data_IF_420060641621
#
_entry.id   IF_420060641621
#
_cell.length_a   1.000
_cell.length_b   1.000
_cell.length_c   1.000
_cell.angle_alpha   90.00
_cell.angle_beta   90.00
_cell.angle_gamma   90.00
#
_symmetry.space_group_name_H-M   'P 1'
#
loop_
_entity.id
_entity.type
_entity.pdbx_description
1 polymer ?
#
# COMPACT_ATOMS: atom_id res chain seq x y z
N UNK A 1 2.44 -5.48 5.25
CA UNK A 1 2.79 -6.45 6.20
C UNK A 1 2.83 -7.80 5.64
N UNK A 2 4.01 -8.53 5.51
CA UNK A 2 4.65 -10.14 5.21
C UNK A 2 4.19 -11.42 6.12
N UNK A 3 3.42 -12.12 5.77
CA UNK A 3 2.84 -13.14 6.86
C UNK A 3 3.43 -14.95 5.78
N UNK A 4 3.11 -15.38 6.20
CA UNK A 4 3.14 -17.16 5.96
C UNK A 4 2.97 -17.32 4.54
N UNK A 5 3.44 -17.47 3.48
CA UNK A 5 2.71 -17.46 1.73
C UNK A 5 1.71 -16.51 1.69
N UNK A 6 1.77 -15.46 2.16
CA UNK A 6 0.81 -14.27 2.47
C UNK A 6 1.10 -12.89 2.33
N UNK A 7 0.20 -12.00 1.78
CA UNK A 7 0.86 -10.35 2.44
C UNK A 7 -0.55 -9.44 2.42
N UNK A 8 -0.34 -8.50 3.40
CA UNK A 8 -1.31 -8.05 3.85
C UNK A 8 -1.10 -6.28 3.40
N UNK A 9 -2.00 -5.47 2.74
CA UNK A 9 -2.45 -4.00 2.70
C UNK A 9 -3.18 -3.62 2.66
N UNK A 10 -3.07 -2.22 4.08
CA UNK A 10 -4.51 -1.70 3.96
C UNK A 10 -4.49 -0.11 4.23
N UNK A 11 -5.48 0.52 3.94
CA UNK A 11 -5.43 2.04 3.94
C UNK A 11 -6.52 2.38 4.82
N UNK A 12 -7.08 3.88 5.27
CA UNK A 12 -7.66 4.73 5.69
C UNK A 12 -8.55 4.65 4.06
N UNK A 13 -9.85 5.57 4.62
CA UNK A 13 -10.88 6.30 3.29
C UNK A 13 -10.73 7.25 3.31
N UNK A 14 -10.34 8.61 4.36
CA UNK A 14 -10.22 9.44 4.71
C UNK A 14 -9.54 10.47 3.10
N UNK A 15 -10.20 11.25 2.99
CA UNK A 15 -10.09 12.80 1.97
C UNK A 15 -9.89 14.28 2.64
N UNK A 16 -8.97 15.31 3.22
CA UNK A 16 -9.60 16.10 3.55
C UNK A 16 -8.69 17.18 2.97
N UNK A 17 -8.92 18.61 3.01
CA UNK A 17 -8.27 19.70 2.68
C UNK A 17 -8.58 20.36 4.51
N UNK A 18 -7.02 20.06 4.36
CA UNK A 18 -6.69 20.36 5.89
C UNK A 18 -7.57 19.85 6.88
N UNK A 19 -7.93 20.46 7.67
CA UNK A 19 -8.96 20.36 9.08
C UNK A 19 -9.96 19.72 8.32
N UNK A 20 -10.71 20.11 7.07
CA UNK A 20 -12.13 20.02 6.34
C UNK A 20 -12.32 18.51 6.03
N UNK A 21 -12.95 17.12 6.51
CA UNK A 21 -12.66 16.36 5.91
C UNK A 21 -13.80 16.34 4.76
N UNK A 22 -13.34 15.86 3.62
CA UNK A 22 -14.08 15.89 1.76
C UNK A 22 -14.97 14.87 1.57
N UNK A 23 -14.05 13.61 1.95
CA UNK A 23 -15.02 12.47 1.42
C UNK A 23 -14.09 11.69 2.66
N UNK A 24 -15.05 10.32 3.07
CA UNK A 24 -14.58 9.05 3.78
C UNK A 24 -14.84 7.83 2.26
N UNK A 25 -15.08 8.03 1.47
CA UNK A 25 -14.49 7.15 0.42
C UNK A 25 -13.64 7.17 -0.60
N UNK A 26 -12.49 7.24 -0.16
CA UNK A 26 -11.31 7.39 -0.80
C UNK A 26 -10.16 6.32 -0.90
N UNK A 27 -10.40 5.33 -1.38
CA UNK A 27 -9.02 3.98 -1.42
C UNK A 27 -8.05 4.34 -1.83
N UNK A 28 -7.32 4.08 -0.96
CA UNK A 28 -5.77 4.34 -1.93
C UNK A 28 -4.78 3.52 -2.08
N UNK A 29 -5.01 2.16 -2.36
CA UNK A 29 -4.65 0.93 -2.76
C UNK A 29 -5.56 0.34 -4.34
N UNK A 30 -4.93 0.41 -4.84
CA UNK A 30 -4.65 0.00 -6.44
C UNK A 30 -4.03 -1.12 -6.78
N UNK A 31 -4.99 -2.57 -7.65
CA UNK A 31 -4.33 -3.41 -8.10
C UNK A 31 -4.31 -3.09 -9.72
N UNK A 32 -2.92 -4.09 -10.26
CA UNK A 32 -2.62 -4.27 -11.24
C UNK A 32 -2.19 -5.96 -11.39
N UNK A 33 -3.24 -6.05 -11.94
CA UNK A 33 -3.00 -7.65 -12.31
C UNK A 33 -2.81 -7.98 -10.46
N UNK A 34 -1.54 -8.91 -9.65
CA UNK A 34 -1.24 -9.65 -8.79
C UNK A 34 -0.35 -8.45 -8.17
N UNK A 35 -0.28 -7.41 -8.46
CA UNK A 35 0.41 -6.33 -7.70
C UNK A 35 -0.20 -5.31 -6.99
N UNK A 36 -0.07 -5.11 -6.00
CA UNK A 36 -1.12 -4.15 -5.24
C UNK A 36 0.09 -2.68 -4.55
N UNK A 37 -0.67 -1.18 -5.12
CA UNK A 37 0.25 -0.46 -5.22
C UNK A 37 -0.81 0.43 -4.40
N UNK A 38 -0.39 0.64 -2.49
CA UNK A 38 -0.54 1.64 -1.40
C UNK A 38 -0.01 2.79 -2.43
N UNK A 39 -0.97 4.08 -2.49
CA UNK A 39 -0.14 5.30 -2.58
C UNK A 39 -1.04 6.46 -1.76
N UNK A 40 0.07 7.02 -1.13
CA UNK A 40 -0.45 7.83 -0.06
C UNK A 40 0.30 9.61 -0.33
N UNK A 41 -0.32 10.48 0.26
CA UNK A 41 0.18 11.99 -0.25
C UNK A 41 -0.69 12.81 -0.76
N UNK A 42 0.03 13.69 -1.77
CA UNK A 42 -1.41 14.74 -2.18
C UNK A 42 -2.51 13.97 -3.30
N UNK A 43 -3.33 14.06 -3.15
CA UNK A 43 -4.43 13.18 -3.67
C UNK A 43 -4.80 13.40 -4.97
N UNK A 44 -4.15 14.40 -5.68
CA UNK A 44 -4.25 14.99 -7.26
C UNK A 44 -2.77 13.91 -7.67
N UNK A 45 -1.68 13.60 -6.87
CA UNK A 45 -0.78 13.37 -7.33
C UNK A 45 -1.31 11.59 -7.20
N UNK A 46 -1.71 11.28 -5.94
CA UNK A 46 -2.17 10.01 -5.83
C UNK A 46 -2.94 9.09 -7.07
N UNK A 47 -4.17 10.06 -7.61
CA UNK A 47 -4.79 9.75 -8.64
C UNK A 47 -3.58 9.68 -10.13
N UNK A 48 -3.00 10.84 -10.46
CA UNK A 48 -2.41 11.03 -11.48
C UNK A 48 -1.00 9.87 -11.82
N UNK A 49 -0.47 9.28 -10.92
CA UNK A 49 0.35 8.28 -10.54
C UNK A 49 -0.04 6.95 -10.36
N UNK A 50 -1.65 6.76 -9.85
CA UNK A 50 -2.11 5.46 -10.41
C UNK A 50 -2.89 5.39 -12.00
N UNK A 51 -2.89 6.02 -12.54
CA UNK A 51 -3.53 6.59 -13.91
C UNK A 51 -1.74 6.34 -14.55
N UNK A 52 -1.07 6.58 -14.15
CA UNK A 52 0.37 6.58 -14.63
C UNK A 52 0.64 5.09 -14.99
N UNK A 53 0.60 4.57 -13.74
CA UNK A 53 1.12 3.26 -13.29
C UNK A 53 0.31 2.26 -14.57
N UNK A 54 -1.07 2.59 -14.13
CA UNK A 54 -1.96 1.71 -14.76
C UNK A 54 -1.87 1.74 -16.37
N UNK A 55 -1.25 3.12 -17.16
CA UNK A 55 -0.92 2.42 -18.74
C UNK A 55 0.34 1.59 -18.79
N UNK A 56 1.10 2.04 -18.08
CA UNK A 56 2.81 1.60 -18.10
C UNK A 56 2.36 0.06 -17.78
N UNK A 57 1.73 -0.73 -17.19
CA UNK A 57 1.30 -2.17 -16.58
C UNK A 57 0.42 -2.28 -17.77
N UNK A 58 -0.68 -1.91 -18.68
CA UNK A 58 -1.06 -2.22 -19.72
C UNK A 58 -0.69 -2.75 -20.81
N UNK A 59 0.68 -1.56 -21.08
CA UNK A 59 1.63 -1.55 -22.27
C UNK A 59 2.50 -2.88 -21.76
N UNK A 60 2.90 -2.86 -20.74
CA UNK A 60 4.00 -4.08 -20.28
C UNK A 60 3.21 -4.93 -21.18
N UNK A 61 2.20 -5.59 -20.68
CA UNK A 61 1.58 -7.14 -20.80
C UNK A 61 0.82 -7.05 -22.40
N UNK A 62 0.97 -6.23 -22.99
CA UNK A 62 0.78 -6.28 -24.63
C UNK A 62 1.86 -6.63 -25.36
N UNK A 63 3.36 -6.27 -24.18
CA UNK A 63 4.46 -5.99 -25.46
C UNK A 63 5.51 -7.51 -24.55
N UNK A 64 5.11 -7.75 -23.34
CA UNK A 64 5.62 -8.78 -22.75
C UNK A 64 4.51 -10.21 -22.42
N UNK A 65 3.74 -10.25 -22.88
CA UNK A 65 2.90 -11.26 -23.04
C UNK A 65 2.17 -11.96 -22.23
N UNK A 66 2.46 -11.07 -20.49
CA UNK A 66 2.45 -11.24 -19.30
C UNK A 66 2.47 -10.37 -18.32
N UNK A 67 1.47 -10.76 -17.01
CA UNK A 67 1.57 -9.95 -15.81
C UNK A 67 3.20 -9.41 -15.03
N UNK A 68 3.34 -8.63 -14.57
CA UNK A 68 4.44 -8.22 -13.80
C UNK A 68 4.83 -8.02 -12.95
N UNK A 69 5.59 -8.74 -12.49
CA UNK A 69 6.24 -9.26 -11.06
C UNK A 69 6.20 -8.07 -10.40
N UNK A 70 5.86 -8.16 -9.12
CA UNK A 70 6.31 -7.05 -7.76
C UNK A 70 7.38 -6.63 -7.85
N UNK A 71 8.62 -7.21 -7.94
CA UNK A 71 9.75 -6.71 -8.22
C UNK A 71 9.96 -5.63 -9.61
N UNK A 72 9.83 -6.66 -10.21
CA UNK A 72 9.36 -5.78 -11.92
C UNK A 72 8.66 -4.50 -11.28
N UNK A 73 7.81 -4.77 -10.91
CA UNK A 73 7.19 -3.47 -10.83
C UNK A 73 7.64 -2.15 -9.69
N UNK A 74 8.15 -2.97 -8.45
CA UNK A 74 9.48 -1.78 -7.93
C UNK A 74 10.21 -0.89 -8.59
N UNK A 75 10.70 -1.72 -9.58
CA UNK A 75 11.91 -1.17 -10.15
C UNK A 75 11.10 -0.12 -11.44
N UNK A 76 9.97 -0.23 -11.58
CA UNK A 76 8.71 0.64 -12.20
C UNK A 76 8.99 2.08 -11.34
N UNK A 77 8.14 1.57 -10.57
CA UNK A 77 7.68 2.55 -9.55
C UNK A 77 8.88 3.22 -9.60
N UNK A 78 10.42 2.98 -8.82
CA UNK A 78 11.52 3.86 -8.61
C UNK A 78 11.88 4.64 -9.42
N UNK A 79 11.73 4.65 -11.01
CA UNK A 79 12.61 4.35 -12.17
C UNK A 79 11.28 5.90 -12.25
N UNK A 80 10.54 5.75 -12.48
CA UNK A 80 9.19 6.89 -12.59
C UNK A 80 8.88 7.92 -11.22
N UNK A 81 9.26 7.41 -10.45
CA UNK A 81 9.41 8.51 -9.28
C UNK A 81 10.89 9.49 -9.87
N UNK A 82 11.84 8.70 -9.77
CA UNK A 82 13.38 9.30 -9.98
C UNK A 82 13.35 10.26 -11.40
N UNK A 83 12.56 9.77 -12.39
CA UNK A 83 12.55 10.67 -13.41
C UNK A 83 11.84 12.40 -13.38
N UNK A 84 11.64 12.32 -12.17
CA UNK A 84 11.06 13.24 -12.19
C UNK A 84 11.88 14.40 -10.21
N UNK A 85 12.91 13.87 -10.10
CA UNK A 85 13.57 13.73 -9.34
C UNK A 85 13.73 15.79 -8.81
N UNK A 86 13.37 16.68 -9.54
CA UNK A 86 13.55 18.02 -9.07
C UNK A 86 11.86 18.69 -9.57
N UNK A 87 11.59 17.89 -10.03
CA UNK A 87 9.36 18.61 -9.72
C UNK A 87 9.16 17.26 -8.99
N UNK A 88 9.08 16.81 -8.40
CA UNK A 88 8.61 14.95 -7.54
C UNK A 88 7.03 15.04 -7.43
N UNK A 89 6.20 13.97 -7.84
CA UNK A 89 5.43 13.79 -7.03
C UNK A 89 5.34 13.76 -5.93
N UNK A 90 4.26 14.33 -5.12
CA UNK A 90 4.14 14.16 -3.05
C UNK A 90 3.83 12.97 -2.87
N UNK A 91 4.06 11.81 -3.46
CA UNK A 91 2.99 10.67 -3.03
C UNK A 91 4.60 9.76 -2.17
N UNK A 92 4.17 8.82 -1.44
CA UNK A 92 4.80 7.87 -0.82
C UNK A 92 4.52 6.55 -0.81
N UNK A 93 4.96 5.70 -2.07
CA UNK A 93 4.02 4.87 -2.53
C UNK A 93 4.41 3.34 -1.81
N UNK A 94 3.64 2.43 -1.47
CA UNK A 94 3.70 1.09 -1.10
C UNK A 94 3.56 0.05 -1.56
N UNK A 95 4.38 -1.09 -2.19
CA UNK A 95 3.67 -2.42 -3.09
C UNK A 95 3.86 -3.42 -2.32
N UNK A 96 2.61 -3.95 -2.34
CA UNK A 96 2.50 -5.57 -2.14
C UNK A 96 2.48 -6.26 -3.51
N UNK A 97 2.52 -7.88 -2.99
CA UNK A 97 2.38 -8.78 -4.27
C UNK A 97 2.44 -9.88 -3.54
N UNK A 98 2.52 -11.37 -4.47
CA UNK A 98 3.27 -12.87 -4.46
C UNK A 98 3.87 -12.34 -5.50
N UNK A 99 5.26 -13.05 -5.17
CA UNK A 99 5.85 -13.35 -6.73
C UNK A 99 5.11 -14.64 -7.63
N UNK A 100 5.15 -14.42 -8.58
CA UNK A 100 4.03 -15.24 -9.96
C UNK A 100 4.86 -16.86 -10.43
N UNK A 101 5.71 -16.52 -9.24
CA UNK A 101 7.09 -18.22 -10.02
C UNK A 101 7.02 -18.87 -8.17
N UNK A 102 7.28 -18.23 -7.56
CA UNK A 102 7.69 -18.60 -6.49
C UNK A 102 6.62 -18.61 -5.08
N UNK A 103 5.90 -17.71 -5.19
CA UNK A 103 4.77 -17.30 -4.52
C UNK A 103 5.58 -16.43 -3.35
N UNK A 104 6.58 -16.44 -3.37
CA UNK A 104 6.90 -15.73 -2.01
C UNK A 104 6.18 -14.25 -1.68
N UNK A 105 6.34 -13.79 -0.45
CA UNK A 105 5.76 -12.91 -0.27
C UNK A 105 6.52 -11.69 -0.28
N UNK A 106 6.47 -10.22 -1.17
CA UNK A 106 6.76 -9.56 -1.24
C UNK A 106 6.43 -8.07 -1.57
N UNK A 107 6.87 -7.21 -0.59
CA UNK A 107 6.46 -5.81 -0.15
C UNK A 107 7.92 -4.87 -0.02
N UNK A 108 7.61 -3.62 -0.76
CA UNK A 108 8.47 -2.18 -0.89
C UNK A 108 7.62 -1.39 -0.61
N UNK A 109 8.67 -0.09 0.07
CA UNK A 109 7.94 1.41 0.29
C UNK A 109 9.04 2.02 -0.57
N UNK A 110 8.50 3.36 -0.65
CA UNK A 110 9.19 4.51 -1.64
C UNK A 110 8.86 5.75 -0.71
N UNK A 111 10.42 6.74 -1.17
CA UNK A 111 10.22 8.17 -1.06
C UNK A 111 9.52 8.46 -2.44
N UNK A 112 9.39 10.05 -2.17
CA UNK A 112 8.85 10.55 -2.96
C UNK A 112 9.43 10.61 -4.55
N UNK A 113 11.08 10.38 -3.75
CA UNK A 113 11.77 10.47 -5.69
C UNK A 113 12.46 9.22 -5.97
N UNK A 114 11.53 8.15 -5.22
CA UNK A 114 12.12 6.54 -5.52
C UNK A 114 13.03 6.12 -5.30
N UNK A 115 13.46 6.58 -4.48
CA UNK A 115 14.75 5.55 -2.93
C UNK A 115 13.74 4.64 -2.85
N UNK A 116 14.21 3.03 -2.77
CA UNK A 116 13.37 1.98 -2.28
C UNK A 116 13.67 1.28 -0.87
N UNK A 117 12.91 0.85 -0.39
CA UNK A 117 12.81 0.46 1.00
C UNK A 117 12.57 -1.41 1.35
N UNK A 118 13.31 -2.06 0.86
CA UNK A 118 12.64 -3.32 0.86
C UNK A 118 12.70 -4.03 2.42
N UNK A 119 11.40 -4.30 3.12
CA UNK A 119 11.74 -4.55 4.32
C UNK A 119 10.74 -6.40 3.98
N UNK A 120 11.33 -7.03 5.19
CA UNK A 120 11.05 -8.26 5.22
C UNK A 120 9.43 -8.71 6.01
N UNK A 121 9.43 -7.88 6.99
CA UNK A 121 8.18 -7.80 7.82
C UNK A 121 6.98 -6.94 7.30
N UNK A 122 7.27 -5.35 7.60
CA UNK A 122 6.38 -4.58 6.90
C UNK A 122 6.96 -3.09 6.82
N UNK A 123 5.86 -2.15 5.94
CA UNK A 123 6.26 -1.03 5.35
C UNK A 123 4.57 -0.31 5.69
N UNK A 124 5.40 1.23 6.18
CA UNK A 124 4.15 1.87 6.34
C UNK A 124 4.06 3.17 6.05
N UNK A 125 3.00 4.31 6.06
CA UNK A 125 3.22 5.37 5.00
C UNK A 125 2.12 6.19 5.19
N UNK A 126 2.09 7.66 4.84
CA UNK A 126 1.14 8.42 5.12
C UNK A 126 1.51 9.14 6.28
N UNK A 127 0.72 9.71 6.49
CA UNK A 127 0.78 11.48 7.76
C UNK A 127 0.30 10.29 9.21
N UNK A 128 0.01 9.32 9.36
CA UNK A 128 -0.10 8.25 10.84
C UNK A 128 0.86 7.53 10.77
N UNK A 129 2.23 7.80 9.92
CA UNK A 129 3.44 6.99 9.56
C UNK A 129 4.44 6.67 11.01
N UNK A 130 4.59 7.42 11.91
CA UNK A 130 5.48 7.29 13.17
C UNK A 130 4.42 6.61 14.09
N UNK A 131 2.93 6.58 14.04
CA UNK A 131 2.39 6.05 15.05
C UNK A 131 2.07 4.25 13.99
N UNK A 132 2.12 4.42 12.90
CA UNK A 132 1.94 2.77 12.39
C UNK A 132 3.21 1.95 12.44
N UNK A 133 4.65 2.61 12.46
CA UNK A 133 5.67 2.25 12.96
C UNK A 133 5.76 1.54 14.77
N UNK A 134 5.27 2.32 15.33
CA UNK A 134 4.90 1.94 16.63
C UNK A 134 4.05 0.96 16.73
N UNK A 135 2.95 1.03 15.81
CA UNK A 135 2.49 -0.27 15.76
C UNK A 135 2.74 -1.60 15.54
N UNK A 136 3.20 -1.02 14.34
CA UNK A 136 4.02 -2.69 13.51
C UNK A 136 4.73 -3.39 14.30
N UNK A 137 5.53 -2.61 15.30
CA UNK A 137 6.92 -3.17 15.78
C UNK A 137 6.39 -4.33 16.85
N UNK A 138 5.21 -3.09 17.71
CA UNK A 138 4.63 -3.80 18.81
C UNK A 138 4.04 -5.22 18.15
N UNK A 139 2.85 -5.31 17.54
CA UNK A 139 2.19 -6.10 17.07
C UNK A 139 2.48 -7.78 15.94
N UNK A 140 3.44 -7.03 14.65
CA UNK A 140 4.02 -8.00 14.29
C UNK A 140 4.67 -9.19 14.47
N UNK A 141 4.40 -10.02 13.80
CA UNK A 141 5.49 -11.06 14.59
C UNK A 141 5.78 -12.32 13.06
N UNK A 142 7.30 -13.19 12.93
CA UNK A 142 7.33 -13.45 11.41
C UNK A 142 5.75 -15.04 11.70
N UNK A 143 6.00 -15.22 10.02
CA UNK A 143 5.30 -16.51 9.56
C UNK A 143 3.94 -16.39 10.40
N UNK A 144 3.23 -15.34 10.44
CA UNK A 144 1.78 -15.01 10.77
C UNK A 144 0.89 -15.69 9.49
N UNK A 145 -0.47 -16.81 9.87
CA UNK A 145 -1.28 -17.16 9.54
C UNK A 145 -2.22 -15.91 8.60
N UNK A 146 -2.82 -16.17 7.51
CA UNK A 146 -3.64 -14.93 7.09
C UNK A 146 -4.91 -14.64 8.07
N UNK A 147 -5.22 -14.94 8.20
CA UNK A 147 -6.45 -14.93 9.76
C UNK A 147 -5.58 -14.10 11.00
N UNK A 148 -4.54 -14.47 11.03
CA UNK A 148 -3.65 -13.54 12.26
C UNK A 148 -2.93 -12.06 11.68
N UNK A 149 -2.50 -12.34 10.69
CA UNK A 149 -1.71 -11.32 9.75
C UNK A 149 -3.32 -10.15 9.29
N UNK A 150 -4.41 -10.50 9.11
CA UNK A 150 -5.52 -9.78 9.29
C UNK A 150 -5.60 -8.87 10.57
N UNK A 151 -5.43 -9.63 11.60
CA UNK A 151 -5.81 -9.23 12.77
C UNK A 151 -4.88 -7.98 13.07
N UNK A 152 -3.80 -8.38 13.10
CA UNK A 152 -2.75 -7.50 13.05
C UNK A 152 -2.67 -6.17 12.27
N UNK A 153 -2.72 -6.33 11.12
CA UNK A 153 -2.62 -5.34 10.04
C UNK A 153 -4.07 -4.05 10.27
N UNK A 154 -5.15 -4.72 10.73
CA UNK A 154 -6.41 -4.04 11.55
C UNK A 154 -5.96 -3.75 12.53
N UNK A 155 -5.56 -3.92 13.37
CA UNK A 155 -5.33 -3.48 14.94
C UNK A 155 -4.02 -2.64 14.85
N UNK A 156 -2.72 -2.40 13.89
CA UNK A 156 -2.39 -1.30 13.68
C UNK A 156 -2.68 -0.57 12.71
N UNK A 157 -3.20 -0.68 11.66
CA UNK A 157 -4.10 0.70 11.27
C UNK A 157 -4.60 1.40 12.19
N UNK A 158 -6.07 0.63 12.68
CA UNK A 158 -6.93 1.26 13.31
C UNK A 158 -6.55 2.12 14.48
N UNK A 159 -5.69 1.61 15.47
CA UNK A 159 -5.23 2.71 16.57
C UNK A 159 -4.26 3.51 16.28
N UNK A 160 -3.32 3.40 14.98
CA UNK A 160 -2.43 4.36 14.33
C UNK A 160 -3.47 5.88 14.27
N UNK A 161 -4.39 5.42 13.46
CA UNK A 161 -5.44 6.48 12.65
C UNK A 161 -6.32 7.19 13.60
N UNK A 162 -6.47 6.22 14.80
CA UNK A 162 -7.14 7.12 15.90
C UNK A 162 -6.11 7.80 16.27
N UNK A 163 -4.87 7.97 16.06
CA UNK A 163 -3.85 9.03 16.42
C UNK A 163 -3.58 10.09 16.13
N UNK A 164 -4.36 10.17 14.31
CA UNK A 164 -3.92 10.75 13.45
C UNK A 164 -5.10 12.01 13.34
N UNK A 165 -5.15 13.44 13.21
CA UNK A 165 -6.19 13.75 12.88
C UNK A 165 -6.57 13.89 10.95
N UNK A 166 -5.28 13.52 10.16
CA UNK A 166 -5.55 13.46 8.91
C UNK A 166 -5.87 12.26 8.05
N UNK A 167 -5.71 11.11 8.74
CA UNK A 167 -6.62 9.73 8.82
C UNK A 167 -7.85 9.24 9.24
N UNK A 168 -8.08 7.94 8.80
CA UNK A 168 -9.09 7.38 9.61
C UNK A 168 -10.57 6.92 8.45
N UNK A 169 -11.71 7.32 9.55
CA UNK A 169 -13.10 7.61 8.22
C UNK A 169 -13.55 6.37 7.36
N UNK A 170 -12.69 5.34 8.15
CA UNK A 170 -13.20 4.14 7.60
C UNK A 170 -11.74 3.29 6.94
N UNK A 171 -11.51 2.29 7.01
CA UNK A 171 -10.40 1.53 6.41
C UNK A 171 -10.64 0.08 5.60
N UNK A 172 -10.13 0.04 4.69
CA UNK A 172 -10.10 -1.41 3.59
C UNK A 172 -8.47 -1.97 3.73
N UNK A 173 -8.80 -3.54 4.07
CA UNK A 173 -7.56 -4.29 4.28
C UNK A 173 -7.67 -5.05 3.42
N UNK A 174 -6.63 -5.73 2.45
CA UNK A 174 -6.30 -6.90 1.47
C UNK A 174 -5.66 -7.83 2.06
N UNK A 175 -6.38 -8.92 2.05
CA UNK A 175 -5.01 -9.69 2.44
C UNK A 175 -4.89 -11.19 0.89
N UNK A 176 -3.70 -10.99 0.33
CA UNK A 176 -3.40 -11.26 -0.46
C UNK A 176 -2.73 -12.85 -0.38
N UNK A 177 -3.27 -14.12 -1.03
CA UNK A 177 -2.90 -15.19 -1.04
C UNK A 177 -2.63 -16.07 -2.15
N UNK A 178 -2.38 -16.83 -2.48
CA UNK A 178 -1.66 -17.11 -3.69
C UNK A 178 -2.96 -17.74 -4.35
N UNK A 179 -4.26 -18.00 -3.97
CA UNK A 179 -5.15 -18.59 -4.80
C UNK A 179 -6.98 -17.67 -4.92
N UNK A 180 -6.30 -16.27 -3.56
CA UNK A 180 -7.40 -15.80 -3.42
C UNK A 180 -7.00 -14.55 -2.78
N UNK A 181 -7.86 -13.29 -3.19
CA UNK A 181 -7.49 -12.01 -2.42
C UNK A 181 -9.05 -11.90 -2.24
N UNK A 182 -8.88 -11.21 -0.40
CA UNK A 182 -10.45 -10.96 0.82
C UNK A 182 -9.63 -9.97 0.74
N UNK A 183 -10.66 -8.85 0.67
CA UNK A 183 -10.74 -7.39 0.74
C UNK A 183 -11.97 -7.25 1.69
N UNK A 184 -11.73 -6.94 2.88
CA UNK A 184 -12.21 -6.49 4.17
C UNK A 184 -12.57 -5.29 4.60
N UNK A 185 -13.79 -4.39 4.96
CA UNK A 185 -14.27 -3.08 5.42
C UNK A 185 -13.94 -3.22 6.80
N UNK A 186 -13.47 -2.59 7.39
CA UNK A 186 -13.22 -2.30 8.83
C UNK A 186 -14.37 -0.95 9.26
N UNK A 187 -14.90 -1.38 10.44
CA UNK A 187 -15.38 -0.19 11.08
C UNK A 187 -14.68 0.62 11.82
N UNK A 188 -14.15 1.46 12.08
CA UNK A 188 -13.25 2.39 12.34
C UNK A 188 -14.12 3.64 13.00
N UNK A 189 -13.64 4.49 13.17
CA UNK A 189 -14.46 5.60 14.28
C UNK A 189 -14.73 6.93 13.38
N UNK A 190 -15.00 7.73 13.11
CA UNK A 190 -16.09 8.46 12.03
C UNK A 190 -15.86 10.10 12.49
N UNK A 191 -14.83 10.42 13.14
CA UNK A 191 -14.37 11.32 14.02
C UNK A 191 -13.02 12.33 13.78
#
# INVERSE_FOLDING_TARGET
>A
MVGKDCVAIACDLRLGMQALTVSNNFPKIFQYGDVFLGLTGLATDVNTVSDLFRYKVNMYRLREERQIAPKTFANLVSSSLYERRFGPYFVSPVVAGLDPKTSKPFICGFDSIGCIDFAKDFIVSGTASEQLFGMCEGLWEPDMEPDALFETISQALLNAVDRDALSGWGAHVYIIEKDKITKRLLKGRQD
#
